data_IF_466496650047
#
_entry.id   IF_466496650047
#
_cell.length_a   1.000
_cell.length_b   1.000
_cell.length_c   1.000
_cell.angle_alpha   90.00
_cell.angle_beta   90.00
_cell.angle_gamma   90.00
#
_symmetry.space_group_name_H-M   'P 1'
#
loop_
_entity.id
_entity.type
_entity.pdbx_description
1 polymer ?
#
# COMPACT_ATOMS: atom_id res chain seq x y z
N UNK A 1 10.01 -12.37 4.18
CA UNK A 1 9.11 -11.26 4.02
C UNK A 1 10.26 -10.76 4.50
N UNK A 2 10.14 -9.43 4.07
CA UNK A 2 11.57 -8.40 4.44
C UNK A 2 11.91 -7.84 5.84
N UNK A 3 10.86 -7.53 6.19
CA UNK A 3 10.91 -7.17 7.74
C UNK A 3 11.29 -8.51 8.42
N UNK A 4 10.72 -9.54 8.14
CA UNK A 4 11.49 -10.94 8.83
C UNK A 4 12.89 -11.07 8.86
N UNK A 5 13.10 -11.00 7.91
CA UNK A 5 14.74 -11.18 6.75
C UNK A 5 15.47 -10.03 7.53
N UNK A 6 15.14 -9.10 7.47
CA UNK A 6 16.24 -7.87 8.08
C UNK A 6 16.02 -8.26 10.25
N UNK A 7 15.37 -8.73 10.67
CA UNK A 7 15.19 -9.12 11.88
C UNK A 7 15.71 -10.51 12.23
N UNK A 8 16.21 -11.48 10.91
CA UNK A 8 17.30 -12.58 11.01
C UNK A 8 15.95 -13.89 11.54
N UNK A 9 14.75 -13.63 11.48
CA UNK A 9 13.47 -14.42 11.82
C UNK A 9 13.17 -15.38 10.28
N UNK A 10 13.40 -16.93 10.85
CA UNK A 10 13.14 -17.96 9.49
C UNK A 10 11.82 -17.63 9.05
N UNK A 11 11.39 -17.93 7.80
CA UNK A 11 9.85 -17.93 7.81
C UNK A 11 8.95 -19.31 8.15
N UNK A 12 9.45 -19.94 8.21
CA UNK A 12 9.05 -21.46 9.43
C UNK A 12 8.84 -21.18 10.68
N UNK A 13 9.60 -20.46 10.94
CA UNK A 13 9.27 -19.90 12.73
C UNK A 13 7.79 -18.17 13.07
N UNK A 14 7.04 -18.76 11.81
CA UNK A 14 6.03 -18.11 12.06
C UNK A 14 5.04 -18.72 11.57
N UNK A 15 3.52 -19.03 11.79
CA UNK A 15 2.49 -18.95 11.23
C UNK A 15 1.74 -18.69 10.30
N UNK A 16 2.02 -18.16 8.76
CA UNK A 16 1.44 -17.25 8.37
C UNK A 16 -0.14 -17.44 7.65
N UNK A 17 -0.84 -16.32 7.67
CA UNK A 17 -2.09 -16.42 7.67
C UNK A 17 -2.71 -15.38 6.49
N UNK A 18 -3.54 -15.70 5.46
CA UNK A 18 -3.03 -14.92 4.63
C UNK A 18 -5.16 -14.63 4.35
N UNK A 19 -4.89 -13.01 4.99
CA UNK A 19 -6.69 -12.41 5.32
C UNK A 19 -6.52 -10.98 4.37
N UNK A 20 -7.69 -10.64 3.90
CA UNK A 20 -8.16 -9.66 3.48
C UNK A 20 -7.58 -7.94 4.62
N UNK A 21 -7.05 -7.09 4.44
CA UNK A 21 -6.68 -6.10 4.54
C UNK A 21 -8.08 -5.79 5.65
N UNK A 22 -8.89 -6.14 5.83
CA UNK A 22 -10.10 -6.02 6.54
C UNK A 22 -10.84 -6.76 7.93
N UNK A 23 -9.98 -7.99 7.19
CA UNK A 23 -9.99 -9.41 8.04
C UNK A 23 -8.98 -9.19 9.24
N UNK A 24 -8.02 -9.14 8.50
CA UNK A 24 -6.40 -8.78 9.31
C UNK A 24 -6.71 -7.72 10.32
N UNK A 25 -7.47 -6.51 10.45
CA UNK A 25 -7.37 -5.79 11.18
C UNK A 25 -8.34 -5.94 12.16
N UNK A 26 -9.49 -6.66 11.80
CA UNK A 26 -10.34 -7.15 13.28
C UNK A 26 -9.44 -8.62 13.54
N UNK A 27 -8.82 -9.65 12.86
CA UNK A 27 -8.11 -10.24 14.09
C UNK A 27 -7.20 -9.68 14.95
N UNK A 28 -6.43 -9.03 14.19
CA UNK A 28 -5.27 -8.09 14.81
C UNK A 28 -5.95 -7.31 16.38
N UNK A 29 -7.18 -6.57 16.21
CA UNK A 29 -7.82 -6.41 17.44
C UNK A 29 -8.54 -7.29 18.72
N UNK A 30 -8.32 -8.56 18.13
CA UNK A 30 -8.48 -9.68 18.80
C UNK A 30 -7.67 -10.42 19.44
N UNK A 31 -6.82 -10.01 19.03
CA UNK A 31 -5.64 -10.82 19.17
C UNK A 31 -5.52 -12.00 19.06
N UNK A 32 -5.79 -12.38 17.77
CA UNK A 32 -5.77 -13.65 17.15
C UNK A 32 -4.45 -13.80 15.69
N UNK A 33 -4.19 -12.78 15.61
CA UNK A 33 -2.87 -12.29 15.10
C UNK A 33 -1.59 -11.41 15.29
N UNK A 34 -0.48 -11.78 15.80
CA UNK A 34 0.50 -10.98 16.81
C UNK A 34 1.13 -9.92 15.84
N UNK A 35 1.49 -9.79 14.21
CA UNK A 35 1.76 -9.04 13.81
C UNK A 35 0.91 -9.07 12.05
N UNK A 36 0.53 -7.91 11.72
CA UNK A 36 0.38 -7.54 10.55
C UNK A 36 0.99 -6.82 9.34
N UNK A 37 1.61 -7.41 8.03
CA UNK A 37 2.00 -6.18 7.03
C UNK A 37 0.97 -6.18 6.27
N UNK A 38 0.36 -4.43 6.24
CA UNK A 38 -0.74 -3.79 5.25
C UNK A 38 -0.02 -2.45 4.86
N UNK A 39 -0.69 -2.06 4.36
CA UNK A 39 -0.73 -0.50 3.47
C UNK A 39 -1.58 0.54 3.33
N UNK A 40 -1.70 1.69 3.45
CA UNK A 40 -2.69 2.81 3.66
C UNK A 40 -3.79 2.33 2.90
N UNK A 41 -4.87 2.91 2.94
CA UNK A 41 -5.33 3.64 4.62
C UNK A 41 -5.50 2.56 5.71
N UNK A 42 -5.59 1.27 5.15
CA UNK A 42 -5.69 0.44 6.55
C UNK A 42 -4.40 0.45 7.65
N UNK A 43 -3.21 0.79 7.32
CA UNK A 43 -2.40 1.36 8.39
C UNK A 43 -2.84 2.66 9.13
N UNK A 44 -3.30 3.79 8.38
CA UNK A 44 -3.23 4.70 9.04
C UNK A 44 -4.98 4.57 9.86
N UNK A 45 -5.43 3.51 9.68
CA UNK A 45 -7.32 3.40 10.42
C UNK A 45 -6.64 2.61 11.45
N UNK A 46 -5.11 1.82 11.28
CA UNK A 46 -4.67 0.49 12.79
C UNK A 46 -4.21 1.76 13.41
N UNK A 47 -3.73 2.58 13.21
CA UNK A 47 -2.57 3.48 14.05
C UNK A 47 -3.79 4.68 14.81
N UNK A 48 -4.55 4.84 14.50
CA UNK A 48 -5.90 5.78 15.48
C UNK A 48 -6.72 4.63 15.83
N UNK A 49 -6.85 3.35 15.64
CA UNK A 49 -7.78 2.49 16.46
C UNK A 49 -6.72 1.67 17.31
N UNK A 50 -5.80 1.29 16.79
CA UNK A 50 -5.76 0.07 17.94
C UNK A 50 -4.06 0.92 18.47
N UNK A 51 -3.48 1.48 17.62
CA UNK A 51 -1.98 2.18 18.41
C UNK A 51 -0.65 1.44 17.95
N UNK A 52 -1.04 0.35 16.93
CA UNK A 52 0.18 -0.84 17.32
C UNK A 52 1.76 -0.52 17.26
N UNK A 53 2.05 -1.26 17.84
CA UNK A 53 3.83 -0.40 17.50
C UNK A 53 4.18 -1.40 16.27
N UNK A 54 4.82 -0.17 15.49
CA UNK A 54 5.43 -0.32 14.36
C UNK A 54 7.07 -1.03 14.09
N UNK A 55 6.97 -1.95 13.61
CA UNK A 55 7.89 -2.68 13.34
C UNK A 55 9.20 -2.63 12.52
N UNK A 56 8.72 -2.31 10.90
CA UNK A 56 9.19 -1.82 10.42
C UNK A 56 8.51 -1.37 9.43
N UNK A 57 8.86 0.00 8.55
CA UNK A 57 8.16 0.80 7.61
C UNK A 57 9.14 -0.26 6.08
N UNK A 58 8.36 0.17 4.91
CA UNK A 58 8.75 -0.55 3.78
C UNK A 58 9.80 0.27 3.51
N UNK A 59 10.15 1.81 3.59
CA UNK A 59 11.09 2.20 3.27
C UNK A 59 12.66 1.60 3.68
N UNK A 60 12.68 1.15 4.79
CA UNK A 60 13.64 0.53 5.90
C UNK A 60 13.86 -0.91 5.36
N UNK A 61 13.09 -1.57 4.87
CA UNK A 61 13.32 -2.76 4.48
C UNK A 61 13.53 -3.12 2.93
N UNK A 62 12.63 -2.56 2.52
CA UNK A 62 12.21 -2.87 0.99
C UNK A 62 12.72 -1.33 -0.38
N UNK A 63 13.20 -2.16 -1.53
CA UNK A 63 13.33 -0.56 -2.20
C UNK A 63 12.61 -1.10 -3.50
N UNK A 64 11.39 -0.63 -3.20
CA UNK A 64 9.86 -0.48 -4.04
C UNK A 64 10.21 0.00 -5.47
N UNK A 65 9.85 -0.56 -6.45
CA UNK A 65 9.55 0.23 -7.81
C UNK A 65 8.09 -0.36 -8.24
N UNK A 66 7.35 0.46 -8.18
CA UNK A 66 6.23 0.33 -8.97
C UNK A 66 5.93 0.67 -10.76
N UNK A 67 5.61 -0.25 -11.49
CA UNK A 67 5.61 -0.44 -12.53
C UNK A 67 4.22 -0.57 -13.62
N UNK A 68 3.75 0.86 -14.46
CA UNK A 68 2.24 -0.12 -15.15
C UNK A 68 2.51 -1.33 -16.37
N UNK A 69 1.91 -1.75 -16.26
CA UNK A 69 1.52 -3.40 -17.60
C UNK A 69 0.93 -2.64 -18.60
N UNK A 70 0.78 -2.97 -19.53
CA UNK A 70 0.06 -2.88 -20.31
C UNK A 70 0.38 -4.18 -21.18
N UNK A 71 -0.83 -4.25 -22.15
CA UNK A 71 -0.97 -5.89 -23.08
C UNK A 71 -0.05 -5.20 -23.85
N UNK A 72 1.26 -6.39 -24.53
CA UNK A 72 2.10 -6.19 -25.57
C UNK A 72 1.64 -5.96 -26.86
N UNK A 73 0.13 -6.62 -27.56
CA UNK A 73 -0.37 -6.27 -29.16
C UNK A 73 -0.14 -4.64 -28.99
N UNK A 74 -1.67 -4.20 -27.78
CA UNK A 74 -2.43 -3.29 -27.32
C UNK A 74 -0.95 -1.94 -27.73
N UNK A 75 -0.46 -2.27 -26.66
CA UNK A 75 1.14 -1.41 -26.88
C UNK A 75 1.86 -1.42 -28.40
N UNK A 76 2.05 -2.14 -29.03
CA UNK A 76 2.40 -2.24 -30.17
C UNK A 76 1.67 -1.66 -31.17
N UNK A 77 0.39 -1.65 -31.23
CA UNK A 77 -0.69 -1.17 -31.97
C UNK A 77 -0.93 0.10 -32.02
N UNK A 78 -0.80 0.48 -30.49
CA UNK A 78 -1.11 2.12 -30.14
C UNK A 78 0.21 2.38 -29.35
N UNK A 79 1.17 2.84 -29.74
CA UNK A 79 2.55 3.32 -28.93
C UNK A 79 1.64 4.78 -28.52
N UNK A 80 1.05 5.78 -29.19
CA UNK A 80 0.91 7.45 -29.26
C UNK A 80 -0.04 6.73 -28.11
N UNK A 81 -1.04 6.13 -28.07
CA UNK A 81 -2.03 6.26 -26.51
C UNK A 81 -0.97 5.57 -25.67
N UNK A 82 -0.40 4.85 -25.64
CA UNK A 82 0.19 4.41 -24.30
C UNK A 82 1.50 5.41 -23.99
N UNK A 83 2.04 6.44 -24.54
CA UNK A 83 2.91 7.17 -24.33
C UNK A 83 1.94 8.73 -24.15
N UNK A 84 0.84 9.13 -24.64
CA UNK A 84 0.16 10.05 -23.98
C UNK A 84 -0.84 9.55 -22.60
N UNK A 85 -1.22 8.27 -22.17
CA UNK A 85 -1.33 8.11 -20.74
C UNK A 85 -0.47 8.00 -19.95
N UNK A 86 0.95 7.61 -20.10
CA UNK A 86 2.15 7.70 -19.22
C UNK A 86 2.16 9.09 -18.79
N UNK A 87 2.26 9.90 -19.63
CA UNK A 87 2.72 11.19 -19.97
C UNK A 87 1.33 11.80 -18.69
N UNK A 88 0.12 11.91 -19.29
CA UNK A 88 -0.36 12.04 -18.21
C UNK A 88 -0.56 11.84 -16.81
N UNK A 89 -0.44 10.34 -16.40
CA UNK A 89 -0.36 9.70 -15.14
C UNK A 89 1.23 10.68 -14.32
N UNK A 90 1.89 10.77 -15.39
CA UNK A 90 3.33 11.53 -14.99
C UNK A 90 3.01 13.01 -14.15
N UNK A 91 2.03 14.09 -14.84
CA UNK A 91 1.46 15.08 -14.83
C UNK A 91 0.60 14.88 -13.41
N UNK A 92 -0.34 14.14 -13.59
CA UNK A 92 -1.46 13.85 -12.23
C UNK A 92 -0.56 13.49 -11.30
N UNK A 93 0.84 12.45 -11.13
CA UNK A 93 1.62 12.25 -10.21
C UNK A 93 1.97 13.34 -9.23
N UNK A 94 2.78 14.42 -10.40
CA UNK A 94 3.32 15.49 -10.15
C UNK A 94 2.31 16.75 -9.56
N UNK A 95 1.23 16.79 -10.01
CA UNK A 95 0.42 17.34 -9.32
C UNK A 95 -0.36 16.79 -8.06
N UNK A 96 -0.66 15.42 -7.85
CA UNK A 96 -0.61 14.83 -6.46
C UNK A 96 0.44 15.19 -5.27
N UNK A 97 1.61 14.89 -5.70
CA UNK A 97 2.61 14.81 -5.01
C UNK A 97 2.59 16.90 -4.30
N UNK A 98 2.04 17.76 -5.20
CA UNK A 98 1.87 19.26 -4.94
C UNK A 98 0.90 19.49 -4.01
N UNK A 99 -0.36 18.31 -3.97
CA UNK A 99 -1.90 18.44 -3.20
C UNK A 99 -2.06 17.91 -2.53
N UNK A 100 -1.43 17.45 -1.48
CA UNK A 100 -1.65 16.27 -0.88
C UNK A 100 -2.52 16.41 -0.03
N UNK A 101 -3.27 17.59 0.49
CA UNK A 101 -4.50 17.70 1.18
C UNK A 101 -5.45 17.41 0.28
N UNK A 102 -5.80 18.17 -1.52
CA UNK A 102 -6.92 17.00 -1.95
C UNK A 102 -6.70 15.79 -2.47
N UNK A 103 -5.67 15.43 -2.30
CA UNK A 103 -5.20 14.23 -2.20
C UNK A 103 -6.04 13.04 -1.51
N UNK A 104 -6.23 13.66 -0.20
CA UNK A 104 -6.98 13.46 1.26
C UNK A 104 -8.40 13.54 0.74
N UNK A 105 -8.66 14.52 0.54
CA UNK A 105 -9.90 14.75 0.15
C UNK A 105 -10.26 13.95 -0.73
N UNK A 106 -9.73 13.64 -2.17
CA UNK A 106 -10.36 12.99 -2.96
C UNK A 106 -10.54 11.74 -2.53
N UNK A 107 -9.47 10.99 -1.02
CA UNK A 107 -9.19 9.60 -1.47
C UNK A 107 -10.77 9.83 -0.17
N UNK A 108 -10.88 10.46 0.45
CA UNK A 108 -12.04 10.47 2.20
C UNK A 108 -13.32 10.35 1.33
N UNK A 109 -13.29 10.82 0.06
CA UNK A 109 -14.96 10.78 -0.35
C UNK A 109 -15.27 9.43 -1.17
N UNK A 110 -14.29 8.13 -1.12
CA UNK A 110 -14.17 6.87 -2.27
C UNK A 110 -14.05 6.42 -1.40
N UNK A 111 -13.29 6.61 -0.15
CA UNK A 111 -12.77 5.35 0.65
C UNK A 111 -14.06 5.52 2.65
N UNK A 112 -14.06 6.91 2.44
CA UNK A 112 -15.32 7.44 3.84
C UNK A 112 -13.89 7.65 4.84
N UNK A 113 -12.62 7.15 5.52
CA UNK A 113 -11.53 7.20 5.98
C UNK A 113 -11.64 8.74 6.20
N UNK A 114 -11.64 8.85 7.33
CA UNK A 114 -11.39 10.32 8.48
C UNK A 114 -10.23 11.28 7.59
N UNK A 115 -10.13 12.96 7.63
CA UNK A 115 -8.91 13.33 7.06
C UNK A 115 -8.03 13.44 8.15
N UNK A 116 -8.34 13.60 9.20
CA UNK A 116 -8.06 13.97 10.60
C UNK A 116 -6.93 12.36 11.31
#
# INVERSE_FOLDING_TARGET
>A
VAALEKAGVAFDQITPVYLSPADAAAAFASDQIDAWAVWDPFFAIAETRYQPRVLARSSEVLKVNTYFLANKDFAKAHPEIVTTTIAALGEAAKWADQNRDKVAEALHEVTGVPLD
#
